data_IF_598610709420
#
_entry.id   IF_598610709420
#
_cell.length_a   1.000
_cell.length_b   1.000
_cell.length_c   1.000
_cell.angle_alpha   90.00
_cell.angle_beta   90.00
_cell.angle_gamma   90.00
#
_symmetry.space_group_name_H-M   'P 1'
#
loop_
_entity.id
_entity.type
_entity.pdbx_description
1 polymer ?
#
# COMPACT_ATOMS: atom_id res chain seq x y z
N UNK A 1 -1.92 21.46 48.46
CA UNK A 1 -0.49 21.86 47.75
C UNK A 1 -0.83 20.99 46.61
N UNK A 2 -1.50 21.81 45.18
CA UNK A 2 -1.09 20.93 44.01
C UNK A 2 -0.51 21.09 43.34
N UNK A 3 1.12 19.64 43.30
CA UNK A 3 2.27 20.20 42.47
C UNK A 3 1.97 19.93 41.48
N UNK A 4 2.75 20.85 40.23
CA UNK A 4 2.56 21.07 39.26
C UNK A 4 2.86 19.84 38.41
N UNK A 5 2.54 18.72 38.34
CA UNK A 5 3.37 17.92 37.63
C UNK A 5 2.51 17.77 36.04
N UNK A 6 2.74 19.14 35.57
CA UNK A 6 2.42 18.60 33.97
C UNK A 6 4.03 18.02 33.21
N UNK A 7 3.52 16.91 32.54
CA UNK A 7 4.55 16.13 31.77
C UNK A 7 5.32 16.96 30.84
N UNK A 8 4.94 18.44 30.68
CA UNK A 8 5.00 19.23 29.83
C UNK A 8 6.21 19.98 30.33
N UNK A 9 6.05 20.32 31.75
CA UNK A 9 6.90 20.88 32.62
C UNK A 9 8.06 19.93 32.91
N UNK A 10 8.51 18.68 33.07
CA UNK A 10 9.54 17.94 32.91
C UNK A 10 10.16 17.97 31.75
N UNK A 11 9.36 18.39 30.57
CA UNK A 11 9.70 18.13 29.40
C UNK A 11 10.47 19.45 29.33
N UNK A 12 10.16 20.79 30.07
CA UNK A 12 10.75 21.95 29.37
C UNK A 12 12.23 21.89 30.66
N UNK A 13 11.91 21.19 31.14
CA UNK A 13 13.13 21.26 32.55
C UNK A 13 14.04 20.31 32.45
N UNK A 14 13.70 19.35 31.35
CA UNK A 14 15.00 18.37 30.46
C UNK A 14 15.81 18.43 29.91
N UNK A 15 17.19 17.92 30.56
CA UNK A 15 18.40 18.20 29.54
C UNK A 15 18.26 17.92 28.11
N UNK A 16 19.00 18.51 26.65
CA UNK A 16 18.83 18.39 25.29
C UNK A 16 18.74 16.61 25.17
N UNK A 17 19.52 16.30 25.80
CA UNK A 17 19.28 14.33 26.00
C UNK A 17 17.55 13.95 25.48
N UNK A 18 16.96 14.65 26.82
CA UNK A 18 15.89 14.04 27.44
C UNK A 18 14.69 14.24 26.42
N UNK A 19 14.26 15.44 25.45
CA UNK A 19 14.24 15.94 24.16
C UNK A 19 14.47 14.90 22.80
N UNK A 20 15.94 15.10 23.14
CA UNK A 20 16.38 14.24 21.96
C UNK A 20 15.17 12.32 21.67
N UNK A 21 15.70 11.95 22.99
CA UNK A 21 15.04 10.46 23.50
C UNK A 21 13.73 11.06 22.89
N UNK A 22 12.53 11.87 23.80
CA UNK A 22 11.15 11.88 23.44
C UNK A 22 11.08 11.79 22.01
N UNK A 23 11.38 12.85 21.07
CA UNK A 23 11.57 12.87 19.65
C UNK A 23 11.41 11.54 19.10
N UNK A 24 12.73 10.39 19.62
CA UNK A 24 12.99 9.73 18.60
C UNK A 24 11.91 8.16 19.37
N UNK A 25 11.19 8.20 20.22
CA UNK A 25 10.64 7.41 20.77
C UNK A 25 9.25 7.60 19.83
N UNK A 26 8.90 8.84 19.94
CA UNK A 26 7.72 9.43 19.36
C UNK A 26 7.91 8.92 17.42
N UNK A 27 9.04 9.50 17.00
CA UNK A 27 9.41 9.14 15.48
C UNK A 27 8.84 7.39 15.43
N UNK A 28 9.93 6.58 15.91
CA UNK A 28 10.02 5.17 16.33
C UNK A 28 8.12 4.65 16.25
N UNK A 29 7.42 5.48 17.42
CA UNK A 29 6.03 5.22 17.32
C UNK A 29 5.22 5.83 16.03
N UNK A 30 5.40 6.64 15.26
CA UNK A 30 4.72 7.28 14.48
C UNK A 30 4.95 6.17 12.91
N UNK A 31 6.76 5.65 12.89
CA UNK A 31 7.10 4.72 11.81
C UNK A 31 6.12 3.81 12.15
N UNK A 32 6.36 3.09 13.06
CA UNK A 32 5.82 1.78 13.20
C UNK A 32 4.09 1.62 12.79
N UNK A 33 3.51 2.85 13.46
CA UNK A 33 2.00 2.98 12.79
C UNK A 33 1.56 3.22 11.38
N UNK A 34 2.37 3.95 10.71
CA UNK A 34 2.65 4.22 9.40
C UNK A 34 3.16 2.87 8.68
N UNK A 35 3.49 2.15 9.27
CA UNK A 35 4.00 0.44 8.47
C UNK A 35 2.69 0.01 9.01
N UNK A 36 2.25 -0.06 9.86
CA UNK A 36 1.10 -1.23 10.09
C UNK A 36 -0.20 -0.45 8.95
N UNK A 37 -0.16 0.58 9.17
CA UNK A 37 -1.42 1.44 8.19
C UNK A 37 -0.86 1.08 6.75
N UNK A 38 -0.02 1.06 6.12
CA UNK A 38 0.05 0.73 4.93
C UNK A 38 0.10 -0.63 4.77
N UNK A 39 0.59 -1.82 5.48
CA UNK A 39 0.32 -2.80 5.27
C UNK A 39 -1.25 -3.32 5.24
N UNK A 40 -2.09 -2.87 6.73
CA UNK A 40 -3.58 -2.98 6.29
C UNK A 40 -4.28 -2.57 5.64
N UNK A 41 -3.70 -1.23 4.94
CA UNK A 41 -4.32 -0.65 3.46
C UNK A 41 -4.03 -1.42 2.35
N UNK A 42 -2.62 -2.37 1.90
CA UNK A 42 -2.76 -3.64 1.09
C UNK A 42 -3.60 -4.21 1.11
N UNK A 43 -3.79 -4.68 2.41
CA UNK A 43 -4.10 -5.95 2.50
C UNK A 43 -6.10 -5.79 2.61
N UNK A 44 -6.37 -4.64 2.98
CA UNK A 44 -7.88 -4.04 2.80
C UNK A 44 -8.05 -3.68 1.42
N UNK A 45 -6.97 -3.28 0.75
CA UNK A 45 -6.73 -2.89 -0.71
C UNK A 45 -6.96 -4.00 -1.92
N UNK A 46 -6.49 -4.88 -1.37
CA UNK A 46 -6.21 -6.50 -2.05
C UNK A 46 -7.76 -6.99 -2.22
N UNK A 47 -8.48 -6.81 -0.90
CA UNK A 47 -9.56 -7.63 -0.72
C UNK A 47 -10.70 -6.61 -1.60
N UNK A 48 -10.54 -5.63 -1.60
CA UNK A 48 -11.61 -4.34 -1.95
C UNK A 48 -11.52 -4.04 -3.75
N UNK A 49 -10.32 -4.24 -4.17
CA UNK A 49 -10.41 -4.06 -6.03
C UNK A 49 -10.19 -5.03 -6.17
N UNK A 50 -9.76 -6.48 -5.78
CA UNK A 50 -9.83 -7.64 -6.85
C UNK A 50 -10.68 -8.20 -7.30
N UNK A 51 -12.03 -7.96 -6.50
CA UNK A 51 -13.26 -8.44 -7.75
C UNK A 51 -14.16 -7.66 -8.44
N UNK A 52 -13.42 -5.93 -8.04
CA UNK A 52 -13.91 -5.17 -9.03
C UNK A 52 -13.23 -5.08 -10.05
N UNK A 53 -12.14 -5.03 -10.15
CA UNK A 53 -10.98 -4.73 -10.93
C UNK A 53 -10.90 -6.93 -12.11
N UNK A 54 -11.57 -7.65 -11.00
CA UNK A 54 -11.22 -8.91 -12.26
C UNK A 54 -12.55 -9.17 -12.69
N UNK A 55 -14.09 -8.17 -12.44
CA UNK A 55 -15.12 -8.40 -12.39
C UNK A 55 -14.97 -7.64 -14.10
N UNK A 56 -14.59 -6.63 -14.05
CA UNK A 56 -14.20 -5.60 -15.16
C UNK A 56 -13.52 -6.28 -16.21
N UNK A 57 -12.07 -7.02 -16.19
CA UNK A 57 -11.46 -7.89 -16.75
C UNK A 57 -12.05 -8.60 -17.54
N UNK A 58 -12.54 -9.44 -16.87
CA UNK A 58 -14.00 -10.81 -17.18
C UNK A 58 -14.91 -10.32 -18.01
N UNK A 59 -15.35 -9.45 -17.73
CA UNK A 59 -16.50 -8.57 -18.79
C UNK A 59 -15.78 -8.09 -20.54
N UNK A 60 -14.33 -8.02 -20.37
CA UNK A 60 -13.66 -7.64 -21.68
C UNK A 60 -13.86 -8.62 -23.23
N UNK A 61 -14.07 -7.68 -24.43
CA UNK A 61 -14.06 -8.43 -25.26
C UNK A 61 -13.32 -9.20 -25.74
N UNK A 62 -11.96 -8.58 -25.24
CA UNK A 62 -10.40 -9.32 -25.67
C UNK A 62 -9.42 -9.20 -24.57
N UNK A 63 -8.39 -9.91 -24.58
CA UNK A 63 -7.31 -9.88 -23.12
C UNK A 63 -6.56 -8.05 -23.18
N UNK A 64 -6.35 -7.63 -24.55
CA UNK A 64 -6.14 -6.13 -24.37
C UNK A 64 -7.18 -5.84 -23.96
N UNK A 65 -8.01 -5.55 -23.92
CA UNK A 65 -9.61 -4.20 -23.59
C UNK A 65 -8.85 -5.24 -22.33
N UNK A 66 -8.97 -6.15 -21.29
CA UNK A 66 -9.05 -6.51 -20.36
C UNK A 66 -8.01 -5.51 -19.29
N UNK A 67 -6.65 -5.52 -20.35
CA UNK A 67 -5.55 -5.26 -19.54
C UNK A 67 -5.74 -3.38 -19.39
N UNK A 68 -6.43 -3.18 -20.31
CA UNK A 68 -6.65 -1.51 -19.84
C UNK A 68 -7.77 -1.27 -18.91
N UNK A 69 -8.64 -1.85 -19.14
CA UNK A 69 -9.53 -1.60 -17.95
C UNK A 69 -9.11 -1.81 -16.46
N UNK A 70 -8.10 -2.82 -16.53
CA UNK A 70 -7.42 -3.24 -15.59
C UNK A 70 -6.30 -2.24 -15.13
N UNK A 71 -5.89 -1.86 -15.50
CA UNK A 71 -4.75 -0.46 -15.66
C UNK A 71 -5.68 0.91 -15.53
N UNK A 72 -7.15 1.15 -15.77
CA UNK A 72 -7.72 2.13 -14.96
C UNK A 72 -7.91 1.87 -13.65
N UNK A 73 -8.20 0.82 -13.46
CA UNK A 73 -8.92 0.25 -12.12
C UNK A 73 -7.61 0.08 -10.53
N UNK A 74 -6.45 -0.14 -11.16
CA UNK A 74 -4.98 -0.90 -10.53
C UNK A 74 -4.35 0.29 -10.14
N UNK A 75 -4.38 1.23 -9.64
CA UNK A 75 -3.48 2.71 -9.35
C UNK A 75 -2.34 2.40 -8.83
N UNK A 76 -2.27 0.91 -8.29
CA UNK A 76 -0.58 0.35 -7.65
C UNK A 76 -0.44 -0.15 -8.22
N UNK A 77 -0.52 -0.91 -9.82
CA UNK A 77 -0.41 -1.89 -10.76
C UNK A 77 0.14 -2.69 -9.73
N UNK A 78 -0.73 -3.45 -9.08
CA UNK A 78 -0.19 -4.79 -8.16
C UNK A 78 -0.81 -5.47 -9.79
N UNK A 79 -1.69 -6.11 -10.07
CA UNK A 79 -2.72 -6.94 -10.84
C UNK A 79 -1.82 -6.40 -12.42
N UNK A 80 -1.88 -5.09 -13.19
CA UNK A 80 -1.45 -5.10 -14.55
C UNK A 80 -0.41 -5.69 -14.43
N UNK A 81 0.85 -6.29 -14.16
CA UNK A 81 1.85 -7.28 -14.51
C UNK A 81 1.98 -8.21 -14.66
N UNK A 82 0.74 -8.97 -14.12
CA UNK A 82 0.67 -10.41 -14.42
C UNK A 82 -0.50 -10.25 -15.40
N UNK A 83 -0.90 -9.41 -15.99
CA UNK A 83 -2.02 -9.37 -16.64
C UNK A 83 -1.53 -9.16 -18.06
N UNK A 84 -0.21 -8.53 -18.11
CA UNK A 84 0.89 -8.45 -19.07
C UNK A 84 1.55 -9.69 -19.78
N UNK A 85 2.06 -10.49 -18.14
CA UNK A 85 2.80 -11.57 -18.50
C UNK A 85 1.92 -12.69 -18.81
N UNK A 86 0.68 -12.68 -18.70
CA UNK A 86 -0.21 -13.62 -19.69
C UNK A 86 -0.64 -13.61 -20.46
N UNK A 87 -0.55 -11.94 -21.04
CA UNK A 87 -0.61 -11.80 -22.91
C UNK A 87 0.23 -12.15 -23.52
N UNK A 88 2.26 -12.07 -22.78
CA UNK A 88 3.14 -12.28 -23.26
C UNK A 88 3.13 -14.07 -23.74
N UNK A 89 2.19 -14.52 -22.62
CA UNK A 89 2.52 -15.74 -22.41
C UNK A 89 1.79 -16.57 -23.47
N UNK A 90 0.54 -15.62 -23.83
CA UNK A 90 -0.28 -16.28 -24.97
C UNK A 90 -0.17 -15.85 -26.13
N UNK A 91 1.13 -14.95 -26.20
CA UNK A 91 1.34 -14.33 -27.50
C UNK A 91 3.03 -15.88 -27.86
N UNK A 92 3.39 -16.27 -26.72
CA UNK A 92 4.90 -17.21 -26.91
C UNK A 92 3.62 -18.45 -27.24
N UNK A 93 2.43 -18.67 -27.06
CA UNK A 93 1.74 -20.19 -27.22
C UNK A 93 0.93 -20.03 -28.55
N UNK A 94 1.23 -18.83 -29.55
CA UNK A 94 0.54 -19.52 -30.47
C UNK A 94 1.37 -20.13 -31.59
N UNK A 95 0.37 -21.69 -31.70
CA UNK A 95 0.77 -22.66 -32.79
C UNK A 95 0.76 -21.91 -33.79
N UNK A 96 0.42 -20.78 -34.92
CA UNK A 96 0.86 -20.51 -35.93
C UNK A 96 2.43 -20.23 -36.29
N UNK A 97 3.31 -19.73 -35.02
CA UNK A 97 4.38 -19.65 -35.82
C UNK A 97 5.43 -20.84 -35.49
N UNK A 98 5.01 -21.88 -35.84
CA UNK A 98 5.34 -23.30 -36.50
C UNK A 98 4.89 -23.63 -37.73
#
# INVERSE_FOLDING_TARGET
MAIPTGVVHYLESGDAITHAVAYLLLAMSVASWCFLLMKAWLLVRAKRQGPRALAAFWRAASLDAGIDALAGADRERVFVPLAEAARDAADAHDPAAL
#
